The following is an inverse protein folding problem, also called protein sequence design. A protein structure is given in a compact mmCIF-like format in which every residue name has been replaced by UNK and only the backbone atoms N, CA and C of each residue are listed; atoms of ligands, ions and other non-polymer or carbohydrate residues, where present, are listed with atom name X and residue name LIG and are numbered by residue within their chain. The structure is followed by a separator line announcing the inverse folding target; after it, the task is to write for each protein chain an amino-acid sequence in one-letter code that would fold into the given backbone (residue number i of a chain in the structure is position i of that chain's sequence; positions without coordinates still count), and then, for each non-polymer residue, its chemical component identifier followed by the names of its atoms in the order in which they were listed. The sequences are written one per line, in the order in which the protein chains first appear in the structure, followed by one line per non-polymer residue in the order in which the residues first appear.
data_IF_662460326068
#
_entry.id   IF_662460326068
#
_cell.length_a   1.000
_cell.length_b   1.000
_cell.length_c   1.000
_cell.angle_alpha   90.00
_cell.angle_beta   90.00
_cell.angle_gamma   90.00
#
_symmetry.space_group_name_H-M   'P 1'
#
loop_
_entity.id
_entity.type
_entity.pdbx_description
1 polymer ?
#
# COMPACT_ATOMS: atom_id res chain seq x y z
N UNK A 1 10.31 25.83 5.08
CA UNK A 1 8.94 26.09 4.93
C UNK A 1 9.02 25.73 3.43
N UNK A 2 7.29 24.50 4.28
CA UNK A 2 6.63 24.09 2.80
C UNK A 2 5.95 24.65 2.58
N UNK A 3 5.83 25.26 1.47
CA UNK A 3 4.84 25.87 0.67
C UNK A 3 3.76 24.87 0.27
N UNK A 4 2.48 25.19 0.62
CA UNK A 4 1.38 24.86 0.65
C UNK A 4 0.80 24.33 -0.87
N UNK A 5 1.45 23.40 -1.60
CA UNK A 5 1.40 23.01 -3.00
C UNK A 5 0.04 22.30 -3.54
N UNK A 6 -0.87 23.34 -3.75
CA UNK A 6 -2.04 22.94 -4.59
C UNK A 6 -2.45 21.67 -4.87
N UNK A 7 -2.28 20.67 -3.40
CA UNK A 7 -3.11 19.90 -3.12
C UNK A 7 -4.89 19.68 -3.01
N UNK A 8 -5.13 18.96 -4.50
CA UNK A 8 -6.53 18.80 -4.09
C UNK A 8 -6.91 18.60 -2.60
N UNK A 9 -8.18 19.35 -2.44
CA UNK A 9 -8.78 19.28 -0.88
C UNK A 9 -9.36 18.15 -1.33
N UNK A 10 -9.20 16.76 -0.48
CA UNK A 10 -9.83 15.70 -0.58
C UNK A 10 -11.68 15.89 -0.25
N UNK A 11 -11.85 15.44 -0.94
CA UNK A 11 -13.93 15.51 -1.03
C UNK A 11 -14.40 14.89 0.71
N UNK A 12 -15.48 15.95 1.18
CA UNK A 12 -16.16 15.24 2.21
C UNK A 12 -16.13 14.14 2.09
N UNK A 13 -17.27 13.77 0.83
CA UNK A 13 -17.11 12.59 0.41
C UNK A 13 -16.57 11.33 0.18
N UNK A 14 -15.17 11.83 0.24
CA UNK A 14 -14.07 10.70 -0.22
C UNK A 14 -13.91 9.51 1.30
N UNK A 15 -13.88 8.14 1.07
CA UNK A 15 -13.71 7.47 2.28
C UNK A 15 -12.02 6.93 1.86
N UNK A 16 -11.29 7.84 0.76
CA UNK A 16 -9.78 7.11 0.65
C UNK A 16 -9.11 8.22 -0.05
N UNK A 17 -7.95 8.03 -0.91
CA UNK A 17 -7.40 8.49 -1.83
C UNK A 17 -6.32 8.46 -2.33
N UNK A 18 -5.58 8.32 -3.71
CA UNK A 18 -4.71 7.44 -3.93
C UNK A 18 -3.30 8.71 -4.28
N UNK A 19 -2.23 8.88 -3.76
CA UNK A 19 -1.31 9.54 -3.81
C UNK A 19 0.04 9.17 -4.16
N UNK A 20 1.07 10.20 -4.83
CA UNK A 20 1.93 9.52 -5.70
C UNK A 20 3.03 10.57 -4.60
N UNK A 21 4.09 9.59 -4.45
CA UNK A 21 5.32 10.50 -4.21
C UNK A 21 6.71 10.07 -4.94
N UNK A 22 7.06 11.45 -4.72
CA UNK A 22 8.21 12.04 -5.96
C UNK A 22 9.52 12.72 -5.37
N UNK A 23 10.96 12.29 -5.49
CA UNK A 23 11.96 13.31 -5.60
C UNK A 23 11.91 14.67 -6.31
N UNK A 24 12.60 15.45 -6.04
CA UNK A 24 12.86 16.55 -6.96
C UNK A 24 12.91 16.69 -8.14
N UNK A 25 13.83 15.68 -8.57
CA UNK A 25 13.81 15.02 -9.86
C UNK A 25 13.48 14.41 -10.74
N UNK A 26 11.97 13.69 -10.22
CA UNK A 26 11.16 12.95 -10.43
C UNK A 26 11.73 11.39 -11.15
N UNK A 27 13.30 11.13 -10.78
CA UNK A 27 13.50 10.19 -11.06
C UNK A 27 12.87 8.69 -10.66
N UNK A 28 11.82 8.67 -10.05
CA UNK A 28 11.09 7.31 -9.77
C UNK A 28 9.58 8.29 -8.71
N UNK A 29 8.71 7.21 -8.96
CA UNK A 29 7.47 7.78 -8.08
C UNK A 29 7.03 6.29 -7.11
N UNK A 30 6.65 6.50 -6.33
CA UNK A 30 5.82 5.80 -5.65
C UNK A 30 4.29 6.39 -5.36
N UNK A 31 3.61 5.31 -5.91
CA UNK A 31 2.45 5.47 -5.65
C UNK A 31 1.27 4.41 -4.65
N UNK A 32 0.57 5.05 -3.51
CA UNK A 32 0.04 4.67 -2.79
C UNK A 32 -1.77 4.91 -2.39
N UNK A 33 -2.52 4.54 -1.82
CA UNK A 33 -3.59 4.55 -0.76
C UNK A 33 -3.68 5.12 0.24
N UNK A 34 -4.61 5.58 0.80
CA UNK A 34 -5.00 5.92 2.18
C UNK A 34 -6.19 6.41 2.35
N UNK A 35 -6.91 5.43 3.57
CA UNK A 35 -7.87 6.09 4.14
C UNK A 35 -8.48 6.98 5.57
N UNK A 36 -6.62 7.34 5.36
CA UNK A 36 -6.85 8.07 6.87
C UNK A 36 -7.18 9.54 5.94
N UNK A 37 -8.08 10.42 6.44
CA UNK A 37 -8.65 11.82 5.64
C UNK A 37 -8.23 12.95 6.79
N UNK A 38 -7.32 12.63 8.19
CA UNK A 38 -7.19 14.03 9.06
C UNK A 38 -5.67 14.56 8.03
N UNK A 39 -5.88 16.15 8.07
CA UNK A 39 -4.91 16.88 7.60
C UNK A 39 -3.91 16.29 7.65
N UNK A 40 -3.02 16.09 8.83
CA UNK A 40 -2.08 15.94 9.53
C UNK A 40 -1.41 14.58 8.87
N UNK A 41 -2.07 13.64 8.23
CA UNK A 41 -1.43 12.76 7.85
C UNK A 41 -1.60 12.36 6.08
N UNK A 42 -2.54 13.05 5.87
CA UNK A 42 -2.86 13.74 4.38
C UNK A 42 -1.66 14.43 3.79
N UNK A 43 -1.16 15.25 4.81
CA UNK A 43 -0.09 15.87 4.37
C UNK A 43 1.58 15.22 4.52
N UNK A 44 1.56 14.79 5.73
CA UNK A 44 2.84 14.14 6.38
C UNK A 44 3.50 12.60 5.66
N UNK A 45 2.45 11.62 5.32
CA UNK A 45 2.49 10.49 4.74
C UNK A 45 2.85 10.32 3.25
N UNK A 46 3.83 10.04 3.58
CA UNK A 46 4.99 9.84 1.85
C UNK A 46 4.91 8.30 1.06
N UNK A 47 3.87 7.28 2.58
CA UNK A 47 4.34 6.29 1.93
C UNK A 47 4.41 5.07 2.73
N UNK A 48 4.66 3.52 2.78
CA UNK A 48 5.22 2.61 3.63
C UNK A 48 5.65 1.45 2.55
N UNK A 49 6.29 0.79 3.49
CA UNK A 49 6.76 -0.48 2.65
C UNK A 49 8.16 -0.46 2.58
N UNK A 50 9.21 -1.43 2.15
CA UNK A 50 10.41 -1.58 2.18
C UNK A 50 11.46 -0.57 1.45
N UNK A 51 10.54 0.08 -0.02
CA UNK A 51 11.31 0.33 -0.60
C UNK A 51 11.50 2.33 -0.16
N UNK A 52 10.11 2.85 0.33
CA UNK A 52 9.61 3.86 1.27
C UNK A 52 10.33 4.10 2.32
N UNK A 53 11.02 3.09 3.13
CA UNK A 53 11.53 3.02 4.84
C UNK A 53 12.69 3.40 4.00
N UNK A 54 13.29 2.55 3.10
CA UNK A 54 14.93 3.39 2.35
C UNK A 54 15.31 4.49 2.25
N UNK A 55 14.25 4.92 1.45
CA UNK A 55 13.60 6.29 0.99
C UNK A 55 14.17 7.40 1.69
N UNK A 56 12.91 7.16 2.55
CA UNK A 56 13.06 7.65 3.84
C UNK A 56 14.40 8.54 4.68
N UNK A 57 14.84 6.75 4.78
CA UNK A 57 16.02 6.96 6.18
C UNK A 57 17.29 7.56 4.84
N UNK A 58 17.41 7.76 3.60
CA UNK A 58 18.57 8.13 2.74
C UNK A 58 17.95 9.44 2.52
N UNK A 59 17.03 10.08 1.99
CA UNK A 59 17.00 11.42 1.48
C UNK A 59 15.63 11.82 2.57
N UNK A 60 15.46 11.42 3.58
CA UNK A 60 14.81 12.01 4.36
C UNK A 60 12.91 12.98 3.82
N UNK A 61 12.48 13.50 4.55
CA UNK A 61 11.04 13.68 4.21
C UNK A 61 11.21 15.26 3.57
N UNK A 62 12.34 15.77 3.24
CA UNK A 62 12.12 17.14 2.75
C UNK A 62 12.64 16.84 1.33
N UNK A 63 13.37 16.06 0.88
CA UNK A 63 13.28 16.19 -0.49
C UNK A 63 12.23 15.48 -1.05
N UNK A 64 10.99 15.00 -0.78
CA UNK A 64 10.62 14.40 -0.82
C UNK A 64 8.99 15.19 -1.36
N UNK A 65 8.52 15.14 -2.84
CA UNK A 65 7.14 16.12 -3.05
C UNK A 65 5.32 14.71 -2.87
N UNK A 66 4.76 15.15 -2.71
CA UNK A 66 3.44 14.03 -2.49
C UNK A 66 2.13 14.91 -2.94
N UNK A 67 1.64 14.21 -4.20
CA UNK A 67 0.46 15.04 -4.42
C UNK A 67 -0.76 13.59 -4.76
N UNK A 68 -2.02 14.49 -4.26
CA UNK A 68 -3.20 13.84 -4.03
C UNK A 68 -3.54 13.52 -5.29
N UNK A 69 -3.09 12.20 -6.07
CA UNK A 69 -3.63 12.15 -7.90
C UNK A 69 -5.03 11.53 -8.01
N UNK A 70 -5.83 10.90 -7.31
CA UNK A 70 -7.36 10.95 -7.14
C UNK A 70 -7.79 10.49 -5.57
N UNK A 71 -9.38 10.58 -5.58
CA UNK A 71 -10.27 10.73 -4.43
C UNK A 71 -11.24 9.22 -4.70
N UNK A 72 -11.51 8.42 -3.84
CA UNK A 72 -12.57 7.32 -4.00
C UNK A 72 -13.56 7.45 -3.00
N UNK A 73 -14.84 7.18 -3.34
CA UNK A 73 -16.21 7.50 -2.31
C UNK A 73 -16.55 5.74 -1.88
N UNK A 74 -15.77 4.98 -2.55
CA UNK A 74 -16.05 3.61 -1.83
C UNK A 74 -14.22 2.75 -1.95
N UNK A 75 -14.36 1.62 -1.08
CA UNK A 75 -13.39 1.05 -0.72
C UNK A 75 -12.52 0.06 -2.14
N UNK A 76 -13.92 -0.38 -2.94
CA UNK A 76 -13.69 -0.74 -3.84
C UNK A 76 -12.58 -0.22 -5.16
N UNK A 77 -13.77 0.86 -5.32
CA UNK A 77 -12.65 2.34 -6.55
C UNK A 77 -11.51 2.35 -5.26
N UNK A 78 -10.65 3.08 -4.38
CA UNK A 78 -9.76 3.29 -4.15
C UNK A 78 -8.86 1.98 -4.55
N UNK A 79 -8.88 0.84 -4.64
CA UNK A 79 -8.27 -0.01 -4.36
C UNK A 79 -7.94 -0.06 -6.34
N UNK A 80 -8.87 -0.47 -7.16
CA UNK A 80 -8.78 -0.20 -8.35
C UNK A 80 -7.91 1.12 -9.00
N UNK A 81 -8.30 2.44 -8.33
CA UNK A 81 -7.94 3.24 -8.31
C UNK A 81 -6.07 3.69 -8.53
N UNK A 82 -5.44 2.99 -7.29
CA UNK A 82 -4.37 2.71 -6.85
C UNK A 82 -3.73 1.60 -8.12
N UNK A 83 -4.44 0.62 -8.70
CA UNK A 83 -3.90 -0.15 -9.29
C UNK A 83 -3.91 0.51 -11.01
N UNK A 84 -4.37 1.27 -11.19
CA UNK A 84 -4.91 2.16 -12.58
C UNK A 84 -3.49 2.99 -12.38
N UNK A 85 -3.43 4.34 -11.50
CA UNK A 85 -2.13 5.14 -11.15
C UNK A 85 -1.02 4.27 -11.07
N UNK A 86 -0.88 3.14 -10.50
CA UNK A 86 0.74 2.44 -10.61
C UNK A 86 1.23 1.86 -12.29
N UNK A 87 -0.31 1.05 -12.39
CA UNK A 87 0.12 0.98 -14.05
C UNK A 87 0.20 1.99 -15.32
N UNK A 88 -0.39 2.71 -14.93
CA UNK A 88 -0.29 4.97 -15.82
C UNK A 88 1.22 4.77 -16.07
N UNK A 89 1.52 4.89 -14.33
CA UNK A 89 3.11 5.45 -14.22
C UNK A 89 4.06 4.84 -15.00
N UNK A 90 3.58 3.70 -15.29
CA UNK A 90 4.75 2.48 -15.75
C UNK A 90 4.36 2.18 -17.40
N UNK A 91 3.24 2.73 -17.77
CA UNK A 91 3.00 2.61 -19.57
C UNK A 91 3.32 3.72 -19.78
N UNK A 92 4.05 5.14 -19.08
CA UNK A 92 4.57 6.35 -19.46
C UNK A 92 5.87 6.37 -19.10
N UNK A 93 6.60 5.30 -18.78
CA UNK A 93 7.75 5.22 -18.67
C UNK A 93 8.50 5.24 -17.10
N UNK A 94 7.62 5.72 -16.11
CA UNK A 94 8.35 5.83 -14.82
C UNK A 94 8.62 4.91 -14.11
N UNK A 95 9.86 5.21 -13.82
CA UNK A 95 10.47 4.22 -12.58
C UNK A 95 9.28 3.89 -11.28
N UNK A 96 8.43 2.79 -11.43
CA UNK A 96 7.70 2.91 -10.01
C UNK A 96 8.34 2.10 -8.75
N UNK A 97 8.46 2.60 -7.71
CA UNK A 97 8.66 1.94 -6.32
C UNK A 97 7.67 1.55 -6.18
N UNK A 98 7.22 0.78 -6.47
CA UNK A 98 5.76 -0.18 -6.08
C UNK A 98 5.97 -1.84 -6.84
N UNK A 99 6.68 -2.66 -5.54
CA UNK A 99 6.90 -4.01 -6.14
C UNK A 99 5.73 -4.95 -6.63
N UNK A 100 4.68 -4.41 -6.80
CA UNK A 100 3.39 -4.88 -7.12
C UNK A 100 2.23 -3.90 -7.87
N UNK A 101 0.88 -4.15 -8.07
CA UNK A 101 0.40 -3.71 -9.41
C UNK A 101 -0.55 -2.79 -8.42
N UNK A 102 -0.46 -2.95 -7.02
CA UNK A 102 -1.77 -2.13 -6.36
C UNK A 102 -3.02 -3.00 -5.93
N UNK A 103 -3.91 -2.51 -5.37
CA UNK A 103 -5.00 -3.23 -4.96
C UNK A 103 -5.40 -4.04 -2.98
N UNK A 104 -6.18 -4.74 -3.21
CA UNK A 104 -6.26 -5.31 -1.95
C UNK A 104 -5.16 -6.13 -1.72
N UNK A 105 -4.41 -6.07 0.01
CA UNK A 105 -3.45 -7.22 0.06
C UNK A 105 -4.17 -8.21 0.85
N UNK A 106 -3.53 -9.41 0.80
CA UNK A 106 -2.34 -9.97 0.26
C UNK A 106 -2.53 -9.98 -1.57
N UNK A 107 -1.36 -9.46 -2.21
CA UNK A 107 -1.16 -9.68 -3.71
C UNK A 107 -1.31 -11.10 -4.19
N UNK A 108 -0.89 -11.70 -3.82
CA UNK A 108 -0.93 -13.60 -4.33
C UNK A 108 -2.91 -13.52 -4.20
N UNK A 109 -3.55 -13.25 -3.60
CA UNK A 109 -5.25 -13.17 -3.59
C UNK A 109 -5.45 -12.68 -4.54
N UNK A 110 -4.84 -11.41 -5.13
CA UNK A 110 -5.63 -10.33 -5.56
C UNK A 110 -5.43 -10.56 -7.53
N UNK A 111 -3.50 -11.79 -7.42
CA UNK A 111 -3.58 -12.34 -8.44
C UNK A 111 -3.79 -13.56 -8.69
N UNK A 112 -4.62 -14.17 -8.04
CA UNK A 112 -5.07 -15.79 -8.33
C UNK A 112 -6.53 -15.20 -8.63
N UNK A 113 -7.36 -14.30 -7.73
CA UNK A 113 -8.46 -13.87 -8.41
C UNK A 113 -8.75 -13.31 -10.23
N UNK A 114 -7.96 -12.28 -10.24
CA UNK A 114 -7.61 -11.98 -11.20
C UNK A 114 -6.76 -13.06 -12.61
N UNK A 115 -6.08 -14.29 -12.12
CA UNK A 115 -6.41 -14.81 -13.32
C UNK A 115 -7.33 -15.85 -13.28
N UNK A 116 -8.16 -16.00 -12.40
CA UNK A 116 -9.24 -16.69 -12.42
C UNK A 116 -10.37 -15.68 -13.48
N UNK A 117 -10.81 -14.65 -13.11
CA UNK A 117 -11.89 -13.99 -13.83
C UNK A 117 -11.34 -12.91 -14.55
N UNK A 118 -10.17 -12.55 -14.61
CA UNK A 118 -9.67 -11.11 -15.49
C UNK A 118 -8.51 -12.01 -16.47
N UNK A 119 -8.15 -13.40 -16.74
CA UNK A 119 -7.33 -13.65 -17.55
C UNK A 119 -6.15 -13.52 -18.58
N UNK A 120 -7.06 -12.17 -19.33
CA UNK A 120 -6.80 -11.46 -20.56
C UNK A 120 -5.87 -10.20 -20.12
N UNK A 121 -5.99 -10.01 -18.41
CA UNK A 121 -5.45 -8.57 -17.86
C UNK A 121 -3.89 -9.20 -17.55
N UNK A 122 -3.88 -10.48 -16.78
CA UNK A 122 -2.82 -11.17 -16.51
C UNK A 122 -1.61 -11.41 -17.49
N UNK A 123 -2.42 -12.03 -18.67
CA UNK A 123 -1.27 -12.32 -20.16
C UNK A 123 -0.91 -11.56 -20.21
N UNK A 124 -1.26 -10.24 -19.96
CA UNK A 124 -0.43 -9.08 -20.60
C UNK A 124 0.89 -8.03 -19.38
N UNK A 125 0.89 -8.96 -17.96
CA UNK A 125 1.19 -7.94 -17.16
C UNK A 125 2.27 -7.53 -16.98
N UNK A 126 3.07 -8.17 -18.05
CA UNK A 126 4.87 -7.90 -18.09
C UNK A 126 4.76 -7.09 -19.49
N UNK A 127 3.92 -6.37 -20.20
CA UNK A 127 3.47 -5.36 -21.22
C UNK A 127 2.91 -3.90 -20.70
N UNK A 128 3.61 -2.80 -20.11
CA UNK A 128 2.88 -2.00 -19.51
C UNK A 128 1.93 -1.15 -20.19
N UNK A 129 1.86 -0.92 -21.08
CA UNK A 129 1.27 -0.32 -22.09
C UNK A 129 -0.43 -1.13 -22.11
N UNK A 130 -0.15 -2.59 -22.35
CA UNK A 130 -1.05 -3.58 -22.98
C UNK A 130 -2.12 -3.35 -20.98
N UNK A 131 -1.12 -3.54 -20.34
CA UNK A 131 -1.58 -3.66 -19.06
C UNK A 131 -2.83 -3.08 -18.70
N UNK A 132 -1.97 -1.50 -18.46
CA UNK A 132 -2.91 -0.72 -18.76
C UNK A 132 -3.91 -0.33 -19.14
N UNK A 133 -4.06 -0.71 -20.55
CA UNK A 133 -5.40 -0.72 -21.56
C UNK A 133 -6.16 -1.52 -21.10
N UNK A 134 -6.08 -2.78 -20.89
CA UNK A 134 -6.63 -4.10 -20.37
C UNK A 134 -7.02 -3.60 -18.54
N UNK A 135 -6.32 -2.96 -17.65
CA UNK A 135 -7.02 -2.42 -16.32
C UNK A 135 -8.75 -1.68 -16.93
N UNK A 136 -8.27 -1.24 -17.93
CA UNK A 136 -9.72 -0.17 -18.38
C UNK A 136 -10.39 -0.89 -18.98
N UNK A 137 -10.27 -1.75 -19.68
CA UNK A 137 -10.93 -2.25 -20.60
C UNK A 137 -11.90 -3.21 -19.93
N UNK A 138 -11.04 -3.76 -18.85
CA UNK A 138 -11.83 -5.19 -18.11
C UNK A 138 -12.29 -4.38 -16.71
N UNK A 139 -12.46 -3.02 -16.73
CA UNK A 139 -12.95 -2.93 -15.32
C UNK A 139 -13.63 -3.64 -14.71
N UNK A 140 -14.98 -3.76 -14.94
CA UNK A 140 -15.92 -4.93 -14.12
C UNK A 140 -15.26 -5.78 -13.70
N UNK A 141 -14.33 -6.75 -14.25
CA UNK A 141 -13.47 -7.87 -13.96
C UNK A 141 -12.73 -8.10 -13.14
N UNK A 142 -11.62 -6.78 -13.00
CA UNK A 142 -10.58 -6.22 -12.28
C UNK A 142 -11.73 -6.19 -10.44
N UNK A 143 -12.15 -5.26 -10.76
CA UNK A 143 -13.40 -5.26 -9.49
C UNK A 143 -13.62 -6.61 -9.09
N UNK A 144 -14.24 -7.22 -9.76
CA UNK A 144 -14.93 -8.78 -9.75
C UNK A 144 -13.34 -9.08 -8.65
N UNK A 145 -12.67 -9.25 -9.17
CA UNK A 145 -11.16 -9.86 -8.50
C UNK A 145 -10.84 -9.01 -7.57
N UNK A 146 -10.74 -7.98 -7.32
CA UNK A 146 -10.87 -7.00 -5.62
C UNK A 146 -11.69 -7.45 -4.64
N UNK A 147 -12.76 -7.95 -5.08
CA UNK A 147 -14.11 -7.90 -4.62
C UNK A 147 -13.68 -9.72 -3.65
N UNK A 148 -13.41 -10.43 -4.83
CA UNK A 148 -13.14 -11.57 -4.69
C UNK A 148 -12.00 -12.34 -3.82
N UNK A 149 -10.74 -11.24 -4.13
CA UNK A 149 -9.54 -11.76 -3.16
C UNK A 149 -9.56 -11.14 -2.06
N UNK A 150 -10.48 -10.17 -1.90
CA UNK A 150 -11.38 -9.81 -0.44
C UNK A 150 -11.84 -10.50 0.62
N UNK A 151 -12.57 -11.37 0.03
CA UNK A 151 -13.74 -12.50 0.67
C UNK A 151 -12.73 -13.76 0.95
N UNK A 152 -11.48 -13.69 0.75
CA UNK A 152 -10.64 -14.75 1.03
C UNK A 152 -10.51 -14.50 2.80
N UNK A 153 -10.64 -15.78 3.67
CA UNK A 153 -10.11 -15.15 4.98
C UNK A 153 -9.04 -14.31 5.43
N UNK A 154 -8.67 -13.08 5.97
CA UNK A 154 -7.79 -12.67 5.87
C UNK A 154 -6.81 -13.46 6.93
N UNK A 155 -7.07 -14.61 7.65
CA UNK A 155 -6.31 -15.03 8.48
C UNK A 155 -5.22 -16.16 7.54
N UNK A 156 -5.46 -16.59 6.36
CA UNK A 156 -4.34 -17.07 5.56
C UNK A 156 -3.11 -16.33 5.68
N UNK A 157 -3.08 -14.82 5.25
CA UNK A 157 -1.88 -13.94 5.17
C UNK A 157 -1.51 -13.47 6.01
N UNK A 158 -2.47 -13.31 7.16
CA UNK A 158 -1.57 -12.98 8.52
C UNK A 158 -0.87 -14.13 9.27
N UNK A 159 -1.39 -15.04 9.04
CA UNK A 159 -0.44 -16.33 9.47
C UNK A 159 0.66 -16.51 8.41
N UNK A 160 0.65 -16.70 7.63
CA UNK A 160 1.88 -16.34 6.68
C UNK A 160 3.17 -15.20 7.33
N UNK A 161 2.45 -13.95 6.84
CA UNK A 161 3.39 -12.81 7.96
C UNK A 161 3.25 -13.36 9.15
N UNK A 162 2.67 -13.99 10.20
CA UNK A 162 3.08 -13.76 11.23
C UNK A 162 4.10 -14.92 11.02
N UNK A 163 4.20 -15.94 10.69
CA UNK A 163 5.04 -16.95 10.44
C UNK A 163 6.50 -16.11 9.75
N UNK A 164 6.51 -15.46 9.16
CA UNK A 164 8.00 -14.42 8.24
C UNK A 164 8.37 -13.51 9.92
N UNK A 165 7.80 -12.90 9.78
CA UNK A 165 7.78 -12.02 11.16
C UNK A 165 8.63 -12.85 12.61
N UNK A 166 8.18 -14.09 12.84
CA UNK A 166 8.70 -14.66 13.81
C UNK A 166 9.79 -15.19 13.49
N UNK A 167 10.18 -15.36 12.29
CA UNK A 167 11.52 -15.66 11.63
C UNK A 167 12.53 -14.86 11.62
N UNK A 168 12.05 -13.42 11.24
CA UNK A 168 13.25 -12.32 10.76
C UNK A 168 13.06 -11.24 12.28
N UNK A 169 12.24 -11.23 12.57
CA UNK A 169 12.32 -10.11 14.03
C UNK A 169 12.82 -10.72 15.43
N UNK A 170 13.39 -9.48 16.08
CA UNK A 170 14.31 -9.75 17.31
C UNK A 170 12.97 -9.95 18.25
N UNK A 171 12.64 -10.95 18.52
CA UNK A 171 11.58 -11.57 19.92
C UNK A 171 11.91 -11.59 20.94
N UNK A 172 13.41 -11.48 21.03
CA UNK A 172 13.82 -11.91 23.00
C UNK A 172 13.14 -11.04 23.54
N UNK A 173 12.60 -10.04 23.88
CA UNK A 173 12.14 -8.67 24.71
C UNK A 173 11.47 -8.38 24.16
N UNK A 174 10.34 -7.88 25.24
CA UNK A 174 8.71 -7.86 25.52
C UNK A 174 8.88 -6.64 24.34
N UNK A 175 8.00 -6.04 23.36
CA UNK A 175 7.17 -5.23 22.48
C UNK A 175 7.38 -3.83 23.41
N UNK A 176 8.21 -2.85 22.85
CA UNK A 176 8.05 -1.49 24.09
C UNK A 176 6.90 -0.60 23.40
N UNK A 177 6.14 -0.46 22.56
CA UNK A 177 5.39 -0.01 21.76
C UNK A 177 4.09 -0.94 22.49
N UNK A 178 3.73 -1.78 22.88
CA UNK A 178 1.90 -2.46 22.85
C UNK A 178 2.61 -3.35 24.19
N UNK A 179 3.29 -3.79 24.75
CA UNK A 179 3.86 -4.80 25.43
C UNK A 179 3.42 -6.54 25.05
N UNK A 180 3.29 -6.95 24.10
CA UNK A 180 3.61 -7.95 23.54
C UNK A 180 4.58 -8.77 24.18
N UNK A 181 4.64 -9.43 24.57
CA UNK A 181 5.16 -10.58 25.62
C UNK A 181 6.66 -10.98 24.81
N UNK A 182 7.48 -12.15 25.46
CA UNK A 182 8.96 -12.46 24.60
C UNK A 182 8.47 -13.44 23.71
N UNK A 183 8.85 -13.26 22.57
CA UNK A 183 8.35 -14.61 21.75
C UNK A 183 6.66 -14.03 20.95
N UNK A 184 6.25 -13.21 21.54
CA UNK A 184 5.20 -12.34 20.39
C UNK A 184 5.67 -11.17 19.86
N UNK A 185 4.71 -11.76 18.59
CA UNK A 185 4.46 -10.10 17.44
C UNK A 185 3.48 -9.06 18.19
N UNK A 186 4.33 -7.74 17.57
CA UNK A 186 3.54 -6.90 17.85
C UNK A 186 2.56 -6.53 16.95
N UNK A 187 1.49 -6.43 17.99
CA UNK A 187 0.06 -6.03 17.55
C UNK A 187 -0.50 -4.84 17.21
N UNK A 188 0.57 -3.59 17.28
CA UNK A 188 0.37 -2.14 18.26
C UNK A 188 -1.16 -1.41 16.72
N UNK A 189 -1.24 -2.06 15.77
CA UNK A 189 -2.06 -1.37 14.99
C UNK A 189 -3.70 -1.97 15.03
N UNK A 190 -3.71 -3.10 16.20
CA UNK A 190 -4.62 -3.54 15.87
C UNK A 190 -6.14 -3.09 17.35
N UNK A 191 -6.43 -1.61 17.29
CA UNK A 191 -6.64 -0.71 18.29
C UNK A 191 -8.50 -1.21 18.19
N UNK A 192 -9.06 -1.27 16.95
CA UNK A 192 -10.10 -1.08 16.67
C UNK A 192 -10.92 -2.79 16.81
N UNK A 193 -11.58 -2.39 17.60
CA UNK A 193 -12.70 -3.69 18.13
C UNK A 193 -13.42 -4.16 16.58
N UNK A 194 -13.43 -3.99 15.52
CA UNK A 194 -13.68 -4.29 14.52
C UNK A 194 -12.63 -5.14 13.44
N UNK A 195 -11.61 -5.01 13.97
CA UNK A 195 -10.59 -6.08 13.02
C UNK A 195 -9.57 -7.04 13.82
N UNK A 196 -9.41 -8.18 13.06
CA UNK A 196 -8.85 -9.17 14.06
C UNK A 196 -7.49 -8.57 14.52
N UNK A 197 -6.44 -8.91 15.16
CA UNK A 197 -5.15 -8.49 15.95
C UNK A 197 -4.20 -8.97 14.95
N UNK A 198 -3.91 -7.97 13.75
CA UNK A 198 -3.15 -8.58 12.74
C UNK A 198 -1.62 -8.11 13.52
N UNK A 199 -0.64 -9.67 12.87
CA UNK A 199 0.60 -9.11 13.09
C UNK A 199 1.04 -8.24 12.78
N UNK A 200 2.36 -7.17 13.13
CA UNK A 200 3.11 -5.92 12.88
C UNK A 200 4.80 -6.46 13.41
N UNK A 201 5.58 -5.63 12.30
CA UNK A 201 7.12 -5.48 12.88
C UNK A 201 7.06 -5.51 14.72
N UNK A 202 8.05 -5.88 15.23
CA UNK A 202 8.29 -5.74 16.57
C UNK A 202 8.82 -4.44 16.69
N UNK A 203 8.80 -3.59 17.71
CA UNK A 203 9.46 -2.34 17.97
C UNK A 203 10.17 -2.18 18.89
N UNK A 204 11.08 -3.38 19.03
CA UNK A 204 12.25 -4.49 19.73
C UNK A 204 13.25 -3.23 19.07
N UNK A 205 14.18 -2.33 19.29
CA UNK A 205 15.85 -1.97 18.80
C UNK A 205 16.01 -2.84 19.33
N UNK A 206 17.25 -3.41 18.36
CA UNK A 206 18.59 -4.42 18.39
C UNK A 206 19.25 -3.23 19.39
N UNK A 207 19.53 -3.60 20.44
CA UNK A 207 20.70 -2.72 21.30
C UNK A 207 21.46 -2.03 20.53
N UNK A 208 21.59 -0.53 20.52
CA UNK A 208 23.00 -0.36 20.02
C UNK A 208 23.91 -0.04 20.99
N UNK A 209 25.00 -1.38 20.52
CA UNK A 209 26.42 -1.96 21.89
C UNK A 209 26.62 -0.57 21.89
#
# INVERSE_FOLDING_TARGET
MVTMSDQAKVPASAVGYVFRTEPADKAWAYIGQSTRLDPKHVDGYLGSGAFMTEVLAEYGTSGLTKTIVATAESPLELHYLEMLHIAEARRDGVRVGNGDCGGPRPFPNLQRALWEVAPAVMRVADDPKRFYDALVKHRDLVEQAILDSSSVPVDAFYAGMERDLRATEDLSHPCPSCGSGIGELCRTNSKSLTKPRNPVRNHSKRPRS
#
